data_IF_478664806959
#
_entry.id   IF_478664806959
#
_cell.length_a   1.000
_cell.length_b   1.000
_cell.length_c   1.000
_cell.angle_alpha   90.00
_cell.angle_beta   90.00
_cell.angle_gamma   90.00
#
_symmetry.space_group_name_H-M   'P 1'
#
loop_
_entity.id
_entity.type
_entity.pdbx_description
1 polymer ?
#
# COMPACT_ATOMS: atom_id res chain seq x y z
N UNK A 1 -17.19 2.71 -3.60
CA UNK A 1 -16.23 2.04 -3.56
C UNK A 1 -15.65 1.22 -2.64
N UNK A 2 -15.64 0.31 -3.22
CA UNK A 2 -14.48 -0.87 -1.94
C UNK A 2 -13.39 -0.23 -1.31
N UNK A 3 -13.13 -0.02 -0.51
CA UNK A 3 -11.91 0.24 0.30
C UNK A 3 -11.51 -0.54 0.56
N UNK A 4 -9.85 -1.38 0.04
CA UNK A 4 -9.11 -2.44 -0.03
C UNK A 4 -8.35 -2.16 1.06
N UNK A 5 -8.56 -2.95 2.43
CA UNK A 5 -7.18 -3.00 3.26
C UNK A 5 -6.19 -4.09 3.54
N UNK A 6 -5.05 -3.74 3.27
CA UNK A 6 -3.68 -4.67 3.46
C UNK A 6 -2.94 -4.05 4.65
N UNK A 7 -2.81 -5.08 5.73
CA UNK A 7 -2.38 -4.57 7.03
C UNK A 7 -0.72 -5.80 6.24
N UNK A 8 0.61 -4.68 6.24
CA UNK A 8 1.61 -5.61 5.67
C UNK A 8 2.75 -5.99 6.82
N UNK A 9 2.30 -7.04 6.96
CA UNK A 9 3.45 -7.46 8.55
C UNK A 9 4.49 -8.40 7.82
N UNK A 10 5.65 -8.51 8.71
CA UNK A 10 7.23 -8.69 8.01
C UNK A 10 6.98 -10.43 7.52
N UNK A 11 6.31 -11.08 8.33
CA UNK A 11 6.07 -12.44 8.43
C UNK A 11 5.72 -12.81 6.93
N UNK A 12 5.36 -12.23 5.96
CA UNK A 12 4.38 -12.82 4.82
C UNK A 12 5.16 -11.75 3.57
N UNK A 13 5.10 -13.13 2.18
CA UNK A 13 5.71 -12.05 1.35
C UNK A 13 4.59 -11.21 0.75
N UNK A 14 4.84 -9.75 1.25
CA UNK A 14 4.02 -8.83 0.86
C UNK A 14 3.63 -8.12 -0.40
N UNK A 15 4.93 -8.79 -1.50
CA UNK A 15 4.88 -8.36 -2.84
C UNK A 15 3.65 -9.12 -3.83
N UNK A 16 4.05 -10.44 -3.33
CA UNK A 16 2.84 -11.44 -3.94
C UNK A 16 1.54 -10.95 -3.54
N UNK A 17 1.30 -10.51 -2.47
CA UNK A 17 -0.04 -10.07 -1.74
C UNK A 17 -0.26 -8.73 -2.35
N UNK A 18 0.07 -7.39 -2.57
CA UNK A 18 -0.09 -6.24 -3.28
C UNK A 18 -0.13 -6.79 -4.43
N UNK A 19 0.41 -7.25 -5.30
CA UNK A 19 0.44 -7.77 -6.83
C UNK A 19 -0.72 -8.60 -7.24
N UNK A 20 -1.46 -9.41 -6.23
CA UNK A 20 -2.49 -10.29 -6.43
C UNK A 20 -3.69 -9.51 -6.45
N UNK A 21 -3.48 -8.63 -4.76
CA UNK A 21 -4.83 -7.14 -4.44
C UNK A 21 -4.83 -6.66 -5.85
N UNK A 22 -3.62 -5.69 -6.26
CA UNK A 22 -3.61 -5.17 -7.53
C UNK A 22 -4.11 -5.48 -8.94
N UNK A 23 -4.21 -6.97 -8.59
CA UNK A 23 -5.08 -7.41 -9.74
C UNK A 23 -6.23 -7.45 -9.69
N UNK A 24 -6.79 -7.74 -8.75
CA UNK A 24 -8.30 -7.70 -8.19
C UNK A 24 -9.12 -6.10 -8.25
N UNK A 25 -7.85 -4.98 -8.11
CA UNK A 25 -8.23 -3.55 -8.28
C UNK A 25 -9.21 -3.42 -9.36
N UNK A 26 -9.83 -2.86 -9.14
CA UNK A 26 -10.69 -2.45 -10.28
C UNK A 26 -10.74 -0.52 -10.56
N UNK A 27 -11.11 0.04 -11.19
CA UNK A 27 -10.44 1.29 -11.68
C UNK A 27 -10.99 2.63 -10.33
N UNK A 28 -12.02 1.98 -9.62
CA UNK A 28 -11.97 3.21 -8.52
C UNK A 28 -12.41 2.61 -7.10
N UNK A 29 -11.15 1.51 -6.77
CA UNK A 29 -10.74 1.02 -6.10
C UNK A 29 -9.78 1.20 -5.33
N UNK A 30 -9.38 1.76 -3.92
CA UNK A 30 -8.73 2.65 -3.23
C UNK A 30 -7.70 1.44 -1.95
N UNK A 31 -6.96 0.87 -2.16
CA UNK A 31 -5.75 0.60 -1.62
C UNK A 31 -5.43 1.26 -0.58
N UNK A 32 -5.62 0.67 1.03
CA UNK A 32 -5.09 1.23 2.09
C UNK A 32 -4.14 -0.13 2.39
N UNK A 33 -2.62 0.81 3.02
CA UNK A 33 -2.10 -0.70 3.42
C UNK A 33 -1.33 0.55 4.50
N UNK A 34 -1.54 -0.34 5.56
CA UNK A 34 -0.99 0.06 7.01
C UNK A 34 0.22 -1.06 7.52
N UNK A 35 1.20 -0.15 7.65
CA UNK A 35 2.71 -1.01 8.11
C UNK A 35 2.59 -0.33 9.06
N UNK A 36 3.63 -0.94 9.52
CA UNK A 36 4.81 -0.59 11.02
C UNK A 36 5.27 0.42 11.09
N UNK A 37 5.11 2.07 11.77
CA UNK A 37 6.69 2.35 11.29
C UNK A 37 7.87 2.27 11.71
N UNK A 38 8.26 1.20 12.63
CA UNK A 38 9.37 0.80 13.05
C UNK A 38 10.36 0.09 11.86
N UNK A 39 9.40 -0.19 10.58
CA UNK A 39 9.93 -1.47 9.15
C UNK A 39 9.76 -0.64 7.97
N UNK A 40 10.52 0.67 8.25
CA UNK A 40 10.78 1.69 7.45
C UNK A 40 11.62 1.28 5.68
N UNK A 41 12.30 -0.06 6.11
CA UNK A 41 12.85 -0.49 4.77
C UNK A 41 11.86 -1.11 3.62
N UNK A 42 10.63 -1.76 4.88
CA UNK A 42 9.25 -2.20 4.05
C UNK A 42 8.83 -1.30 3.31
N UNK A 43 8.99 -0.16 3.79
CA UNK A 43 8.14 1.32 2.89
C UNK A 43 8.58 1.68 1.47
N UNK A 44 10.11 1.41 1.62
CA UNK A 44 10.59 1.88 0.69
C UNK A 44 10.35 1.03 -0.64
N UNK A 45 10.63 -0.42 -0.33
CA UNK A 45 9.99 -1.08 -0.98
C UNK A 45 8.23 -1.52 -1.81
N UNK A 46 7.73 -0.90 -1.07
CA UNK A 46 6.26 -0.66 -0.96
C UNK A 46 6.02 0.49 -2.19
N UNK A 47 6.37 1.60 -2.05
CA UNK A 47 6.94 3.04 -2.53
C UNK A 47 7.26 2.74 -3.94
N UNK A 48 8.40 1.90 -4.17
CA UNK A 48 8.69 1.70 -5.14
C UNK A 48 8.05 0.61 -5.99
N UNK A 49 7.55 -0.45 -5.44
CA UNK A 49 6.45 -1.18 -5.95
C UNK A 49 5.22 -0.43 -6.51
N UNK A 50 4.54 -0.19 -5.78
CA UNK A 50 3.46 1.18 -6.39
C UNK A 50 3.93 1.89 -7.12
N UNK A 51 5.17 2.61 -7.45
CA UNK A 51 5.26 4.06 -8.48
C UNK A 51 5.90 3.14 -9.90
N UNK A 52 6.51 1.53 -9.65
CA UNK A 52 6.45 0.72 -10.54
C UNK A 52 5.29 0.39 -11.45
N UNK A 53 4.74 0.43 -10.64
CA UNK A 53 3.04 -0.33 -11.30
C UNK A 53 2.41 1.32 -11.37
N UNK A 54 2.25 2.27 -11.65
CA UNK A 54 2.08 4.16 -12.09
C UNK A 54 0.71 3.73 -11.02
N UNK A 55 0.81 3.58 -9.88
CA UNK A 55 -0.15 3.90 -8.93
C UNK A 55 0.47 5.09 -8.34
N UNK A 56 -0.74 6.05 -7.96
CA UNK A 56 -0.52 7.42 -7.39
C UNK A 56 -1.00 7.07 -5.90
N UNK A 57 0.39 7.55 -5.18
CA UNK A 57 -0.17 7.15 -3.54
C UNK A 57 0.27 8.38 -2.55
N UNK A 58 -0.82 8.29 -2.13
CA UNK A 58 -0.53 9.50 -0.67
C UNK A 58 -0.42 8.70 0.72
N UNK A 59 0.42 9.18 1.17
CA UNK A 59 1.45 8.76 2.57
C UNK A 59 0.22 9.57 4.03
N UNK A 60 -0.47 9.19 4.60
CA UNK A 60 -0.85 9.11 5.80
C UNK A 60 -0.53 8.95 7.25
N UNK A 61 0.41 9.91 7.57
CA UNK A 61 1.48 9.63 8.98
C UNK A 61 0.25 9.40 9.73
N UNK A 62 0.15 8.19 10.66
CA UNK A 62 -0.83 8.07 11.92
C UNK A 62 -0.01 9.07 12.95
N UNK A 63 -0.95 9.90 13.56
CA UNK A 63 -0.56 10.86 14.71
C UNK A 63 0.07 9.82 16.18
N UNK A 64 0.15 8.73 15.84
CA UNK A 64 0.66 7.89 17.18
C UNK A 64 1.74 7.20 17.05
N UNK A 65 2.33 7.48 15.96
CA UNK A 65 3.81 7.36 15.45
C UNK A 65 3.93 5.56 15.65
N UNK A 66 3.16 4.83 15.96
CA UNK A 66 3.05 3.40 15.82
C UNK A 66 2.93 2.62 14.53
N UNK A 67 2.13 3.31 13.84
CA UNK A 67 1.47 2.96 12.55
C UNK A 67 1.76 3.54 11.42
N UNK A 68 1.85 3.38 10.09
CA UNK A 68 2.16 4.41 9.14
C UNK A 68 1.06 4.08 7.64
N UNK A 69 0.08 4.62 7.28
CA UNK A 69 -0.78 4.33 6.43
C UNK A 69 -0.53 5.02 4.60
N UNK A 70 -0.43 4.47 4.09
CA UNK A 70 -0.47 4.71 3.13
C UNK A 70 -1.89 4.32 1.96
N UNK A 71 -1.89 5.23 1.47
CA UNK A 71 -3.46 5.45 0.14
C UNK A 71 -3.29 4.88 -0.95
N UNK A 72 -3.21 4.13 -1.71
CA UNK A 72 -2.97 4.10 -3.02
C UNK A 72 -4.19 4.21 -4.25
N UNK A 73 -3.87 4.61 -4.99
CA UNK A 73 -5.27 5.21 -5.97
C UNK A 73 -4.35 4.27 -7.36
N UNK A 74 -5.36 3.97 -8.08
CA UNK A 74 -4.91 3.41 -9.54
C UNK A 74 -4.66 4.75 -10.76
N UNK A 75 -3.55 4.89 -10.97
CA UNK A 75 -3.55 5.87 -11.67
C UNK A 75 -3.76 5.54 -13.37
N UNK A 76 -4.76 6.38 -13.67
CA UNK A 76 -5.37 6.11 -15.26
C UNK A 76 -4.19 7.08 -15.95
N UNK A 77 -3.79 6.28 -16.81
CA UNK A 77 -3.35 6.86 -18.15
C UNK A 77 -3.89 6.94 -19.62
#
# INVERSE_FOLDING_TARGET
>A
MPTHYIEVTPATDQLAILSDRIRELDRHDELVIIMDAKDAHQQDRVFEFLRLQGFDYQPQGSHDGNEYRVIAKRRFH
#
